data_IF_916477670482
#
_entry.id   IF_916477670482
#
_cell.length_a   1.000
_cell.length_b   1.000
_cell.length_c   1.000
_cell.angle_alpha   90.00
_cell.angle_beta   90.00
_cell.angle_gamma   90.00
#
_symmetry.space_group_name_H-M   'P 1'
#
loop_
_entity.id
_entity.type
_entity.pdbx_description
1 polymer ?
#
# COMPACT_ATOMS: atom_id res chain seq x y z
N UNK A 1 -10.88 16.61 10.01
CA UNK A 1 -11.00 16.73 8.33
C UNK A 1 -9.93 15.64 7.54
N UNK A 2 -8.53 15.41 7.92
CA UNK A 2 -7.91 14.42 6.81
C UNK A 2 -8.56 13.48 6.83
N UNK A 3 -8.93 12.95 7.71
CA UNK A 3 -9.78 11.37 8.38
C UNK A 3 -11.12 11.29 7.66
N UNK A 4 -12.37 12.50 7.33
CA UNK A 4 -12.92 12.50 6.90
C UNK A 4 -13.06 12.71 5.64
N UNK A 5 -12.00 13.33 5.07
CA UNK A 5 -11.83 13.12 3.62
C UNK A 5 -11.57 11.87 3.32
N UNK A 6 -10.33 11.21 3.67
CA UNK A 6 -10.66 9.96 3.69
C UNK A 6 -11.36 8.45 3.26
N UNK A 7 -12.30 8.91 4.41
CA UNK A 7 -13.78 8.26 4.45
C UNK A 7 -14.78 8.59 3.32
N UNK A 8 -14.43 10.07 3.47
CA UNK A 8 -15.48 10.90 1.65
C UNK A 8 -14.92 9.64 0.70
N UNK A 9 -13.59 9.14 0.72
CA UNK A 9 -12.80 8.76 -0.82
C UNK A 9 -13.15 7.71 -1.07
N UNK A 10 -13.30 6.61 0.02
CA UNK A 10 -13.77 5.19 0.41
C UNK A 10 -14.88 5.39 -0.18
N UNK A 11 -15.73 6.41 0.31
CA UNK A 11 -17.52 6.16 -0.56
C UNK A 11 -17.72 6.85 -1.32
N UNK A 12 -16.77 7.45 -1.91
CA UNK A 12 -17.50 8.13 -3.35
C UNK A 12 -16.08 7.77 -4.49
N UNK A 13 -15.36 7.04 -4.10
CA UNK A 13 -14.17 7.40 -5.21
C UNK A 13 -13.32 8.31 -4.64
N UNK A 14 -12.31 8.57 -4.86
CA UNK A 14 -10.84 9.34 -4.50
C UNK A 14 -10.54 10.44 -5.82
N UNK A 15 -11.24 9.80 -7.15
CA UNK A 15 -10.89 10.90 -8.14
C UNK A 15 -11.99 11.87 -7.65
N UNK A 16 -13.56 11.66 -7.25
CA UNK A 16 -14.70 12.72 -6.80
C UNK A 16 -14.61 13.13 -5.84
N UNK A 17 -13.82 12.60 -5.44
CA UNK A 17 -12.75 13.85 -3.81
C UNK A 17 -12.64 15.49 -4.31
N UNK A 18 -13.68 15.92 -3.72
CA UNK A 18 -13.40 17.93 -4.11
C UNK A 18 -13.01 18.24 -2.49
N UNK A 19 -12.32 19.54 -2.47
CA UNK A 19 -12.87 20.76 -1.58
C UNK A 19 -14.53 20.91 -0.75
N UNK A 20 -15.17 20.52 -2.32
CA UNK A 20 -16.44 21.12 -1.73
C UNK A 20 -17.45 20.07 -1.73
N UNK A 21 -17.09 18.90 -1.69
CA UNK A 21 -17.57 17.67 -1.22
C UNK A 21 -17.16 17.53 0.11
N UNK A 22 -16.22 17.70 0.48
CA UNK A 22 -15.50 17.82 1.79
C UNK A 22 -16.09 18.44 3.12
N UNK A 23 -16.47 19.68 2.11
CA UNK A 23 -16.76 20.99 3.04
C UNK A 23 -18.28 20.55 3.33
N UNK A 24 -19.22 19.94 2.34
CA UNK A 24 -20.68 19.93 2.55
C UNK A 24 -20.38 18.54 3.38
N UNK A 25 -19.78 17.76 3.47
CA UNK A 25 -19.51 16.49 4.41
C UNK A 25 -19.68 17.18 5.65
N UNK A 26 -18.62 17.72 6.05
CA UNK A 26 -18.50 18.56 7.06
C UNK A 26 -19.58 19.19 7.93
N UNK A 27 -20.19 19.74 6.96
CA UNK A 27 -21.57 20.66 7.25
C UNK A 27 -20.85 22.12 7.37
N UNK A 28 -19.44 22.80 6.52
CA UNK A 28 -18.88 23.75 6.84
C UNK A 28 -18.99 24.58 5.77
N UNK A 29 -18.67 25.89 5.26
CA UNK A 29 -18.45 26.50 3.87
C UNK A 29 -16.86 26.20 3.31
N UNK A 30 -17.28 26.20 2.05
CA UNK A 30 -15.65 25.46 1.69
C UNK A 30 -14.31 26.45 2.21
N UNK A 31 -14.85 27.59 1.65
CA UNK A 31 -13.66 28.78 2.74
C UNK A 31 -12.87 28.57 3.98
N UNK A 32 -13.61 27.87 5.17
CA UNK A 32 -13.16 27.22 6.12
C UNK A 32 -12.06 26.37 6.25
N UNK A 33 -12.05 25.60 4.75
CA UNK A 33 -11.09 24.29 4.98
C UNK A 33 -9.46 25.06 4.33
N UNK A 34 -9.43 26.02 3.77
CA UNK A 34 -8.66 26.40 2.81
C UNK A 34 -7.72 26.74 4.64
N UNK A 35 -8.12 27.65 5.41
CA UNK A 35 -7.24 27.78 6.82
C UNK A 35 -7.08 26.60 7.23
N UNK A 36 -6.72 25.86 7.25
CA UNK A 36 -6.18 24.19 7.72
C UNK A 36 -5.65 23.42 6.26
N UNK A 37 -5.72 23.21 5.44
CA UNK A 37 -5.31 22.85 3.83
C UNK A 37 -5.16 23.07 2.79
N UNK A 38 -4.21 24.04 2.37
CA UNK A 38 -3.63 24.62 1.13
C UNK A 38 -4.59 24.49 0.34
N UNK A 39 -5.04 23.52 -0.33
CA UNK A 39 -6.15 23.15 -1.42
C UNK A 39 -6.12 21.53 -1.81
N UNK A 40 -6.36 21.19 -2.95
CA UNK A 40 -7.30 19.97 -2.92
C UNK A 40 -5.67 18.94 -3.27
N UNK A 41 -4.52 19.15 -3.82
CA UNK A 41 -3.21 18.91 -3.61
C UNK A 41 -2.83 18.43 -2.58
N UNK A 42 -2.58 19.27 -1.23
CA UNK A 42 -2.30 18.74 -0.39
C UNK A 42 -2.93 18.20 0.59
N UNK A 43 -4.74 18.29 0.33
CA UNK A 43 -5.63 17.07 1.04
C UNK A 43 -5.11 16.30 0.44
N UNK A 44 -5.02 15.51 -0.45
CA UNK A 44 -4.38 14.51 -1.53
C UNK A 44 -3.00 13.92 -0.75
N UNK A 45 -2.20 14.72 -0.71
CA UNK A 45 -0.93 14.20 -0.33
C UNK A 45 -1.35 13.55 2.07
N UNK A 46 -2.10 14.39 2.33
CA UNK A 46 -2.69 14.38 3.68
C UNK A 46 -2.84 13.01 4.11
N UNK A 47 -4.38 13.38 2.38
CA UNK A 47 -4.81 11.61 2.86
C UNK A 47 -3.87 10.52 2.39
N UNK A 48 -3.01 10.70 1.72
CA UNK A 48 -2.28 9.55 0.86
C UNK A 48 -1.02 9.41 2.03
N UNK A 49 -0.25 10.74 3.22
CA UNK A 49 0.05 9.98 4.18
C UNK A 49 -0.60 9.27 5.25
N UNK A 50 -1.56 9.43 5.43
CA UNK A 50 -2.56 9.12 6.42
C UNK A 50 -2.78 7.50 5.86
N UNK A 51 -3.31 6.92 4.47
CA UNK A 51 -3.34 5.73 3.78
C UNK A 51 -1.91 4.77 4.56
N UNK A 52 -0.41 5.43 4.31
CA UNK A 52 0.36 4.37 3.87
C UNK A 52 0.71 4.45 5.57
N UNK A 53 0.62 5.19 6.65
CA UNK A 53 0.34 4.69 8.13
C UNK A 53 -0.51 3.70 8.40
N UNK A 54 -1.61 4.04 8.08
CA UNK A 54 -2.71 3.00 8.64
C UNK A 54 -2.81 1.36 8.13
N UNK A 55 -1.89 1.49 6.64
CA UNK A 55 -1.89 0.48 5.94
C UNK A 55 -0.92 -0.62 6.73
N UNK A 56 0.29 0.78 6.85
CA UNK A 56 1.82 0.41 7.86
C UNK A 56 1.56 -0.54 9.09
N UNK A 57 0.78 0.36 9.94
CA UNK A 57 0.05 -0.06 11.00
C UNK A 57 -0.81 -1.41 11.15
N UNK A 58 -1.60 -1.76 10.24
CA UNK A 58 -2.41 -2.99 9.93
C UNK A 58 -1.61 -4.12 9.70
N UNK A 59 -0.36 -3.47 8.65
CA UNK A 59 0.65 -4.69 8.24
C UNK A 59 1.55 -4.95 9.52
N UNK A 60 1.84 -4.22 10.26
CA UNK A 60 2.65 -4.23 11.31
C UNK A 60 2.63 -5.12 12.37
N UNK A 61 1.02 -4.87 12.83
CA UNK A 61 -0.16 -5.82 13.91
C UNK A 61 0.13 -7.05 13.17
N UNK A 62 -0.37 -6.99 12.08
CA UNK A 62 -0.65 -8.74 11.32
C UNK A 62 0.66 -9.93 11.61
N UNK A 63 1.92 -8.67 11.27
CA UNK A 63 3.36 -9.85 11.06
C UNK A 63 3.52 -10.04 12.90
N UNK A 64 3.09 -9.80 13.42
CA UNK A 64 3.81 -10.11 15.10
C UNK A 64 3.75 -11.26 15.79
N UNK A 65 5.01 -11.76 15.62
CA UNK A 65 5.09 -13.03 16.01
C UNK A 65 5.05 -14.16 15.07
N UNK A 66 5.07 -13.68 13.92
CA UNK A 66 5.16 -14.77 12.70
C UNK A 66 6.66 -14.45 11.68
N UNK A 67 6.86 -15.09 11.28
CA UNK A 67 8.13 -15.24 10.32
C UNK A 67 8.08 -16.36 9.46
N UNK A 68 8.79 -15.90 8.07
CA UNK A 68 8.98 -16.69 6.84
C UNK A 68 7.61 -16.15 6.02
N UNK A 69 7.18 -17.80 5.63
CA UNK A 69 6.39 -17.99 4.78
C UNK A 69 4.43 -17.39 5.68
N UNK A 70 4.86 -17.32 6.65
CA UNK A 70 3.26 -17.22 7.48
C UNK A 70 2.91 -15.43 8.06
N UNK A 71 4.55 -14.81 8.31
CA UNK A 71 4.75 -13.61 8.44
C UNK A 71 4.37 -13.10 6.61
N UNK A 72 4.56 -13.74 5.70
CA UNK A 72 4.17 -13.15 4.42
C UNK A 72 2.90 -12.96 3.52
N UNK A 73 2.16 -14.17 4.31
CA UNK A 73 0.97 -14.51 4.47
C UNK A 73 0.05 -13.34 5.26
N UNK A 74 0.23 -13.20 6.23
CA UNK A 74 -0.06 -12.41 7.31
C UNK A 74 -0.36 -10.70 6.53
N UNK A 75 1.28 -10.23 6.18
CA UNK A 75 1.42 -8.94 5.39
C UNK A 75 0.36 -8.80 3.89
N UNK A 76 0.67 -9.95 3.30
CA UNK A 76 0.12 -9.76 2.18
C UNK A 76 -1.89 -9.67 2.46
N UNK A 77 -2.34 -10.71 3.33
CA UNK A 77 -3.69 -10.23 3.96
C UNK A 77 -3.76 -8.92 4.45
N UNK A 78 -2.93 -8.31 5.15
CA UNK A 78 -3.62 -6.90 5.85
C UNK A 78 -3.51 -6.44 4.74
N UNK A 79 -2.85 -6.03 3.48
CA UNK A 79 -2.69 -5.41 2.64
C UNK A 79 -3.65 -5.57 1.68
N UNK A 80 -4.02 -6.39 1.42
CA UNK A 80 -5.62 -7.03 0.51
C UNK A 80 -6.82 -6.41 1.88
N UNK A 81 -6.87 -6.81 2.89
CA UNK A 81 -7.62 -6.37 3.79
C UNK A 81 -7.57 -4.61 3.60
N UNK A 82 -6.72 -4.03 3.69
CA UNK A 82 -7.22 -2.84 3.58
C UNK A 82 -7.25 -2.22 2.20
N UNK A 83 -7.16 -2.65 0.98
CA UNK A 83 -7.18 -1.93 -0.43
C UNK A 83 -8.59 -2.27 -0.21
N UNK A 84 -9.35 -3.72 0.04
CA UNK A 84 -10.68 -3.66 -0.24
C UNK A 84 -11.71 -2.93 0.71
N UNK A 85 -11.59 -2.59 1.72
CA UNK A 85 -11.99 -1.71 3.02
C UNK A 85 -11.97 -0.35 2.45
N UNK A 86 -10.94 -0.07 2.24
CA UNK A 86 -10.51 1.18 2.15
C UNK A 86 -10.39 1.80 1.03
N UNK A 87 -10.69 1.33 -0.36
CA UNK A 87 -10.19 1.56 -1.98
C UNK A 87 -9.93 2.90 -2.20
N UNK A 88 -10.77 4.18 -1.91
CA UNK A 88 -10.52 5.48 -1.98
C UNK A 88 -8.89 6.23 -1.32
N UNK A 89 -9.12 5.55 -0.35
CA UNK A 89 -7.72 6.17 0.78
C UNK A 89 -6.45 5.69 -0.08
N UNK A 90 -6.77 3.84 -0.38
CA UNK A 90 -5.41 3.48 -1.02
C UNK A 90 -5.11 4.17 -2.89
N UNK A 91 -6.15 4.32 -3.47
CA UNK A 91 -6.25 5.07 -4.42
C UNK A 91 -5.53 6.45 -4.11
N UNK A 92 -5.50 6.98 -3.05
CA UNK A 92 -4.68 8.58 -2.81
C UNK A 92 -2.86 8.11 -2.84
N UNK A 93 -2.88 6.78 -2.45
CA UNK A 93 -1.21 6.25 -2.17
C UNK A 93 -0.30 6.13 -4.17
N UNK A 94 -1.50 6.17 -4.99
CA UNK A 94 -0.59 6.09 -6.03
C UNK A 94 -0.40 7.53 -6.85
N UNK A 95 0.08 7.40 -7.76
CA UNK A 95 0.44 8.25 -8.64
C UNK A 95 0.79 9.82 -7.99
N UNK A 96 1.59 9.87 -6.70
CA UNK A 96 2.20 10.95 -6.19
C UNK A 96 3.41 10.61 -6.68
N UNK A 97 3.95 12.01 -7.29
CA UNK A 97 5.69 12.34 -7.52
C UNK A 97 5.91 13.10 -5.84
N UNK A 98 6.88 12.62 -4.88
CA UNK A 98 7.34 13.24 -4.14
C UNK A 98 8.30 14.31 -4.38
N UNK A 99 8.30 15.74 -3.40
CA UNK A 99 8.73 16.76 -3.28
C UNK A 99 10.60 16.50 -3.47
N UNK A 100 10.89 15.24 -2.55
CA UNK A 100 12.40 15.34 -1.84
C UNK A 100 12.20 14.25 -1.24
N UNK A 101 13.64 13.87 -0.68
CA UNK A 101 13.56 12.55 0.46
C UNK A 101 12.41 13.10 1.22
N UNK A 102 12.69 14.12 2.30
CA UNK A 102 11.94 14.57 3.44
C UNK A 102 10.60 14.78 2.95
N UNK A 103 10.07 14.65 1.84
CA UNK A 103 8.77 14.76 1.40
C UNK A 103 7.91 14.51 2.67
N UNK A 104 6.57 14.36 3.40
CA UNK A 104 5.76 13.73 4.35
C UNK A 104 5.05 12.49 3.94
N UNK A 105 4.91 12.73 2.30
CA UNK A 105 4.43 11.57 1.55
C UNK A 105 5.16 10.11 1.54
N UNK A 106 6.79 10.71 1.24
CA UNK A 106 7.73 9.51 1.35
C UNK A 106 8.11 9.00 2.53
N UNK A 107 8.35 9.79 3.63
CA UNK A 107 8.25 9.17 4.46
C UNK A 107 7.22 8.66 4.91
N UNK A 108 5.93 8.87 5.12
CA UNK A 108 4.84 8.26 5.25
C UNK A 108 5.25 6.64 4.23
N UNK A 109 5.50 7.08 3.04
CA UNK A 109 5.42 5.77 2.17
C UNK A 109 6.41 4.38 2.52
N UNK A 110 7.23 5.06 3.39
CA UNK A 110 8.67 4.42 3.72
C UNK A 110 8.17 3.89 4.83
N UNK A 111 7.26 4.05 6.22
CA UNK A 111 6.89 3.68 7.23
C UNK A 111 5.78 2.90 6.31
N UNK A 112 4.83 2.80 5.60
CA UNK A 112 3.91 1.72 5.32
C UNK A 112 4.74 0.73 4.77
N UNK A 113 6.08 0.72 4.33
CA UNK A 113 6.41 -0.52 3.42
C UNK A 113 7.42 -0.94 4.44
N UNK A 114 8.16 -0.84 5.82
CA UNK A 114 8.52 -1.14 6.52
C UNK A 114 8.46 -2.83 7.07
N UNK A 115 7.15 -2.74 7.56
CA UNK A 115 6.48 -4.08 7.72
C UNK A 115 6.81 -5.24 6.64
N UNK A 116 6.74 -5.12 5.67
CA UNK A 116 7.05 -5.69 4.58
C UNK A 116 8.79 -6.34 4.68
N UNK A 117 9.67 -4.86 4.42
CA UNK A 117 10.56 -5.08 4.40
C UNK A 117 11.69 -6.19 5.62
N UNK A 118 10.79 -5.96 6.86
CA UNK A 118 10.82 -6.92 8.28
C UNK A 118 10.50 -8.51 7.98
N UNK A 119 9.36 -8.58 7.15
CA UNK A 119 9.33 -9.78 7.03
C UNK A 119 10.43 -10.21 5.63
N UNK A 120 10.54 -9.61 4.82
CA UNK A 120 11.77 -9.63 3.94
C UNK A 120 13.40 -10.36 4.50
N UNK A 121 13.26 -9.77 5.89
CA UNK A 121 14.60 -9.83 6.53
C UNK A 121 14.34 -11.26 6.75
N UNK A 122 13.64 -12.39 7.09
CA UNK A 122 12.94 -13.73 7.19
C UNK A 122 13.66 -14.54 5.76
N UNK A 123 14.09 -13.77 4.91
CA UNK A 123 14.31 -15.23 3.77
C UNK A 123 15.84 -14.07 3.60
N UNK A 124 16.85 -15.17 2.95
CA UNK A 124 17.84 -15.40 2.93
C UNK A 124 18.50 -13.93 1.59
N UNK A 125 17.62 -13.14 1.43
CA UNK A 125 18.11 -11.85 0.34
C UNK A 125 19.07 -11.32 0.42
N UNK A 126 20.19 -11.47 -0.75
CA UNK A 126 21.18 -10.39 -0.35
C UNK A 126 21.08 -8.75 -0.38
N UNK A 127 21.69 -7.97 0.31
CA UNK A 127 21.59 -6.73 0.65
C UNK A 127 20.91 -5.82 -0.78
N UNK A 128 22.08 -6.10 -1.85
CA UNK A 128 21.99 -5.58 -3.15
C UNK A 128 20.45 -5.85 -3.66
N UNK A 129 20.27 -6.68 -3.71
CA UNK A 129 18.61 -7.23 -4.45
C UNK A 129 16.99 -7.11 -3.28
N UNK A 130 17.46 -6.88 -2.25
CA UNK A 130 16.33 -6.35 -1.21
C UNK A 130 14.95 -4.88 -1.64
N UNK A 131 15.57 -4.15 -2.03
CA UNK A 131 15.15 -2.95 -2.55
C UNK A 131 14.49 -3.79 -4.17
N UNK A 132 14.69 -4.69 -4.80
CA UNK A 132 14.09 -5.52 -6.01
C UNK A 132 12.86 -6.52 -5.00
N UNK A 133 13.53 -7.19 -4.56
CA UNK A 133 12.53 -8.12 -3.72
C UNK A 133 11.08 -7.04 -3.09
N UNK A 134 11.32 -6.20 -2.19
CA UNK A 134 10.23 -5.05 -1.64
C UNK A 134 9.48 -4.77 -2.94
N UNK A 135 10.20 -4.16 -4.32
CA UNK A 135 9.13 -3.45 -5.35
C UNK A 135 8.15 -5.02 -5.94
N UNK A 136 9.24 -6.38 -6.19
CA UNK A 136 8.12 -7.20 -6.40
C UNK A 136 7.16 -7.87 -5.47
N UNK A 137 7.47 -7.67 -4.12
CA UNK A 137 6.40 -8.20 -3.42
C UNK A 137 5.17 -7.34 -3.18
N UNK A 138 5.70 -5.64 -3.64
CA UNK A 138 4.51 -5.01 -3.12
C UNK A 138 3.64 -5.01 -4.61
N UNK A 139 4.61 -5.15 -6.33
CA UNK A 139 3.62 -5.10 -7.15
C UNK A 139 2.86 -6.36 -7.24
N UNK A 140 2.91 -7.18 -6.62
CA UNK A 140 2.26 -8.84 -7.11
C UNK A 140 1.26 -8.63 -5.74
N UNK A 141 1.05 -8.34 -4.87
CA UNK A 141 0.32 -8.23 -3.74
C UNK A 141 -0.68 -6.99 -3.66
N UNK A 142 -0.04 -5.35 -4.34
CA UNK A 142 -1.03 -4.27 -4.87
C UNK A 142 -1.60 -4.89 -6.17
N UNK A 143 -1.50 -5.75 -6.89
CA UNK A 143 -2.16 -6.13 -8.23
C UNK A 143 -3.06 -6.80 -8.36
N UNK A 144 -3.02 -7.56 -7.24
CA UNK A 144 -3.95 -8.86 -7.05
C UNK A 144 -5.00 -8.23 -6.04
N UNK A 145 -4.49 -7.28 -5.22
CA UNK A 145 -5.87 -6.61 -4.12
C UNK A 145 -6.19 -5.45 -4.79
N UNK A 146 -5.96 -4.87 -5.76
CA UNK A 146 -6.77 -3.74 -6.65
C UNK A 146 -7.36 -4.27 -7.64
N UNK A 147 -6.86 -5.71 -8.34
CA UNK A 147 -8.10 -6.16 -9.28
C UNK A 147 -9.29 -6.80 -8.62
N UNK A 148 -9.11 -6.83 -7.65
CA UNK A 148 -9.83 -7.58 -6.45
C UNK A 148 -11.06 -6.32 -6.72
N UNK A 149 -10.95 -5.34 -6.02
CA UNK A 149 -11.58 -4.40 -5.77
C UNK A 149 -11.75 -3.63 -6.20
N UNK A 150 -11.83 -3.76 -8.00
CA UNK A 150 -12.03 -3.32 -9.03
C UNK A 150 -13.10 -4.26 -9.54
N UNK A 151 -13.02 -5.42 -9.11
CA UNK A 151 -14.08 -6.67 -9.65
C UNK A 151 -13.33 -7.43 -10.95
N UNK A 152 -11.98 -7.48 -11.53
CA UNK A 152 -11.38 -7.48 -12.53
C UNK A 152 -11.14 -9.22 -12.39
N UNK A 153 -11.69 -10.02 -11.62
CA UNK A 153 -11.59 -11.14 -11.27
C UNK A 153 -13.13 -12.03 -11.86
N UNK A 154 -13.33 -12.48 -13.04
CA UNK A 154 -14.52 -13.07 -13.85
C UNK A 154 -14.77 -14.39 -13.29
N UNK A 155 -13.56 -14.78 -13.31
CA UNK A 155 -13.46 -16.12 -13.18
C UNK A 155 -14.43 -17.14 -12.33
N UNK A 156 -14.70 -18.56 -12.14
CA UNK A 156 -15.38 -18.79 -11.31
C UNK A 156 -14.77 -19.58 -10.31
N UNK A 157 -13.23 -19.79 -10.19
CA UNK A 157 -12.53 -20.46 -8.80
C UNK A 157 -12.43 -19.05 -8.44
N UNK A 158 -12.56 -19.64 -6.93
CA UNK A 158 -12.51 -19.26 -5.16
C UNK A 158 -11.32 -18.02 -5.42
N UNK A 159 -11.25 -16.74 -5.14
CA UNK A 159 -10.81 -15.75 -5.10
C UNK A 159 -9.70 -15.93 -3.94
N UNK A 160 -10.03 -16.60 -2.91
CA UNK A 160 -8.64 -16.78 -1.74
C UNK A 160 -8.39 -18.02 -2.25
N UNK A 161 -8.60 -18.67 -2.46
CA UNK A 161 -7.37 -20.05 -3.35
C UNK A 161 -6.55 -19.42 -4.22
N UNK A 162 -6.77 -17.98 -4.90
CA UNK A 162 -6.01 -17.71 -6.12
C UNK A 162 -4.88 -16.89 -5.56
N UNK A 163 -5.13 -16.00 -4.15
CA UNK A 163 -4.75 -15.88 -3.52
C UNK A 163 -3.52 -16.41 -2.47
N UNK A 164 -4.17 -17.25 -2.23
CA UNK A 164 -2.83 -18.64 -1.32
C UNK A 164 -2.09 -18.91 -2.50
N UNK A 165 -2.34 -19.46 -3.12
CA UNK A 165 -1.68 -19.58 -4.81
C UNK A 165 -0.97 -19.20 -4.68
N UNK A 166 -0.99 -17.24 -4.87
CA UNK A 166 -0.03 -16.38 -5.39
C UNK A 166 0.84 -16.32 -3.95
N UNK A 167 0.75 -16.53 -2.66
CA UNK A 167 1.52 -16.20 -1.98
C UNK A 167 2.52 -17.04 -1.71
N UNK A 168 2.03 -18.63 -1.84
CA UNK A 168 3.05 -19.86 -1.79
C UNK A 168 4.11 -19.63 -3.31
N UNK A 169 3.52 -19.13 -4.64
CA UNK A 169 4.01 -18.77 -5.50
C UNK A 169 5.83 -17.67 -5.18
N UNK A 170 5.21 -16.52 -4.41
CA UNK A 170 5.96 -15.88 -3.97
C UNK A 170 7.24 -16.01 -2.49
N UNK A 171 6.54 -16.91 -1.74
CA UNK A 171 7.31 -17.40 -1.06
C UNK A 171 8.47 -18.76 -1.42
N UNK A 172 8.13 -18.94 -2.34
CA UNK A 172 8.73 -20.05 -3.25
C UNK A 172 10.20 -19.62 -4.14
N UNK A 173 9.07 -18.26 -4.49
CA UNK A 173 10.24 -17.12 -5.53
C UNK A 173 11.76 -16.53 -4.92
N UNK A 174 11.11 -16.37 -3.34
CA UNK A 174 11.87 -15.44 -2.65
C UNK A 174 12.84 -16.25 -1.92
N UNK A 175 12.74 -17.76 -1.45
CA UNK A 175 13.83 -18.88 -1.07
C UNK A 175 14.55 -19.22 -1.87
N UNK A 176 14.06 -19.52 -3.40
CA UNK A 176 15.02 -19.63 -4.75
C UNK A 176 15.78 -18.59 -5.45
N UNK A 177 15.77 -17.01 -4.65
CA UNK A 177 16.26 -15.96 -5.43
C UNK A 177 18.00 -16.65 -5.80
N UNK A 178 18.58 -16.61 -6.92
CA UNK A 178 20.19 -17.05 -7.17
C UNK A 178 20.90 -16.00 -6.18
N UNK A 179 21.72 -16.14 -5.65
CA UNK A 179 22.90 -15.20 -5.21
C UNK A 179 23.32 -15.12 -6.70
N UNK A 180 23.01 -14.21 -7.32
CA UNK A 180 23.60 -13.22 -8.17
C UNK A 180 24.95 -12.67 -7.84
N UNK A 181 26.34 -13.24 -8.48
CA UNK A 181 27.61 -12.40 -7.58
C UNK A 181 27.63 -11.44 -8.45
N UNK A 182 27.82 -10.15 -8.14
CA UNK A 182 27.89 -8.68 -8.52
C UNK A 182 29.08 -8.43 -9.28
N UNK A 183 29.75 -9.65 -10.15
CA UNK A 183 31.42 -9.66 -11.11
C UNK A 183 30.35 -10.05 -11.87
N UNK A 184 28.99 -10.45 -12.65
CA UNK A 184 29.20 -10.76 -13.56
C UNK A 184 27.71 -9.89 -14.64
N UNK A 185 27.52 -8.79 -14.31
CA UNK A 185 26.81 -7.81 -14.72
C UNK A 185 27.89 -6.77 -15.91
N UNK A 186 29.12 -7.15 -15.67
CA UNK A 186 30.98 -6.58 -16.61
C UNK A 186 31.08 -7.44 -17.53
N UNK A 187 30.38 -8.16 -18.68
CA UNK A 187 30.77 -8.44 -19.86
C UNK A 187 29.31 -8.50 -20.90
#
# INVERSE_FOLDING_TARGET
MVAAGAALADEIGFDELTMGRLAERLGVRAPSLYKHIAGQDDLHRRIAALAFDEAGAAIGTAIQGRAGRDALAAAAGALRDFVLTHPGRYAATLGLTPSGPDDPVMLAGRRGIGPFAAVLQGYDIPPHEMTHALRAVRSVFHGFATLQASGGFQWSTDIGESFDYLIDLVDRGLRSAPVTDPADHHR
#
